data_IF_114149988069
#
_entry.id   IF_114149988069
#
_cell.length_a   1.000
_cell.length_b   1.000
_cell.length_c   1.000
_cell.angle_alpha   90.00
_cell.angle_beta   90.00
_cell.angle_gamma   90.00
#
_symmetry.space_group_name_H-M   'P 1'
#
loop_
_entity.id
_entity.type
_entity.pdbx_description
1 polymer ?
#
# COMPACT_ATOMS: atom_id res chain seq x y z
N UNK A 1 -1.16 2.74 -3.41
CA UNK A 1 -0.43 3.04 -4.40
C UNK A 1 0.77 2.52 -4.13
N UNK A 2 2.22 2.09 -4.97
CA UNK A 2 2.84 1.00 -4.71
C UNK A 2 4.06 2.49 -3.91
N UNK A 3 5.00 1.38 -2.54
CA UNK A 3 5.78 1.88 -1.64
C UNK A 3 6.53 3.11 -1.98
N UNK A 4 7.30 3.06 -3.77
CA UNK A 4 8.17 4.30 -3.98
C UNK A 4 7.26 5.03 -4.53
N UNK A 5 5.93 5.30 -4.73
CA UNK A 5 5.02 6.24 -5.02
C UNK A 5 4.80 6.60 -3.96
N UNK A 6 4.09 6.43 -2.40
CA UNK A 6 4.24 6.61 -1.01
C UNK A 6 5.27 7.65 -0.58
N UNK A 7 6.79 6.97 -1.32
CA UNK A 7 7.61 7.61 -0.54
C UNK A 7 7.66 9.27 -1.56
N UNK A 8 7.24 9.25 -2.45
CA UNK A 8 7.25 10.42 -3.74
C UNK A 8 6.31 11.58 -3.14
N UNK A 9 5.15 10.87 -2.65
CA UNK A 9 3.94 11.74 -2.29
C UNK A 9 4.28 12.50 -0.85
N UNK A 10 5.13 11.36 -0.66
CA UNK A 10 5.25 12.09 1.08
C UNK A 10 6.37 12.96 1.20
N UNK A 11 7.55 12.73 0.37
CA UNK A 11 8.44 13.95 0.11
C UNK A 11 7.59 15.45 -0.37
N UNK A 12 6.78 15.72 -1.41
CA UNK A 12 6.18 16.48 -1.62
C UNK A 12 4.90 16.92 -0.75
N UNK A 13 4.42 16.12 -0.44
CA UNK A 13 3.22 16.83 1.05
C UNK A 13 4.06 17.54 1.65
N UNK A 14 5.65 16.50 2.56
CA UNK A 14 5.89 17.54 3.47
C UNK A 14 7.00 19.20 3.12
N UNK A 15 7.32 18.78 2.06
CA UNK A 15 7.85 20.06 1.20
C UNK A 15 6.54 21.26 1.38
N UNK A 16 5.75 20.79 0.98
CA UNK A 16 4.67 21.81 0.97
C UNK A 16 3.85 22.05 2.41
N UNK A 17 4.14 21.16 3.39
CA UNK A 17 3.60 21.41 4.34
C UNK A 17 4.78 22.55 5.23
N UNK A 18 6.10 22.17 5.16
CA UNK A 18 6.97 23.09 5.47
C UNK A 18 6.81 24.29 5.16
N UNK A 19 6.55 24.85 3.70
CA UNK A 19 6.55 26.12 2.51
C UNK A 19 5.54 26.91 3.54
N UNK A 20 4.07 26.19 3.54
CA UNK A 20 2.82 27.18 3.83
C UNK A 20 2.54 26.93 5.70
N UNK A 21 3.60 25.66 6.38
CA UNK A 21 3.40 26.56 7.73
C UNK A 21 4.80 26.98 8.49
N UNK A 22 6.06 27.02 7.85
CA UNK A 22 6.90 27.17 8.60
C UNK A 22 7.26 26.72 9.57
N UNK A 23 6.72 25.25 9.88
CA UNK A 23 7.05 24.67 10.96
C UNK A 23 7.49 23.01 9.84
N UNK A 24 8.82 23.04 10.95
CA UNK A 24 9.41 21.49 10.93
C UNK A 24 8.76 20.31 10.90
N UNK A 25 7.91 20.75 12.33
CA UNK A 25 7.37 19.66 13.39
C UNK A 25 6.06 18.83 12.11
N UNK A 26 5.14 20.14 11.27
CA UNK A 26 4.51 19.77 11.05
C UNK A 26 4.98 18.93 9.34
N UNK A 27 6.12 19.33 8.91
CA UNK A 27 6.51 18.79 8.20
C UNK A 27 6.99 17.26 8.44
N UNK A 28 7.90 17.25 9.40
CA UNK A 28 8.22 15.86 9.91
C UNK A 28 7.26 14.75 10.09
N UNK A 29 6.24 15.41 11.04
CA UNK A 29 5.02 14.50 10.88
C UNK A 29 3.96 14.00 9.53
N UNK A 30 4.00 15.11 8.91
CA UNK A 30 3.02 14.48 7.47
C UNK A 30 3.96 14.07 6.11
N UNK A 31 5.23 13.93 6.63
CA UNK A 31 6.67 12.55 6.16
C UNK A 31 6.02 11.23 6.55
N UNK A 32 6.49 11.19 7.80
CA UNK A 32 6.41 10.16 8.76
C UNK A 32 4.74 9.24 8.87
N UNK A 33 3.46 10.00 8.64
CA UNK A 33 2.29 9.78 8.72
C UNK A 33 2.04 9.17 7.00
N UNK A 34 2.86 9.96 5.98
CA UNK A 34 2.67 9.68 4.75
C UNK A 34 3.50 8.26 4.18
N UNK A 35 4.19 8.14 4.74
CA UNK A 35 5.28 6.89 4.51
C UNK A 35 5.95 6.22 5.12
N UNK A 36 6.24 6.16 6.54
CA UNK A 36 5.87 5.36 7.65
C UNK A 36 5.31 4.64 7.99
N UNK A 37 3.58 4.62 7.73
CA UNK A 37 2.84 4.32 8.14
C UNK A 37 2.52 2.70 7.27
N UNK A 38 3.78 2.84 6.19
CA UNK A 38 3.91 1.15 5.54
C UNK A 38 4.53 0.21 6.31
N UNK A 39 5.43 0.93 7.66
CA UNK A 39 5.98 0.13 8.68
C UNK A 39 5.35 -1.19 9.17
N UNK A 40 4.55 -0.67 9.26
CA UNK A 40 3.22 -2.02 9.38
C UNK A 40 3.33 -2.85 8.69
N UNK A 41 3.25 -2.99 7.36
CA UNK A 41 3.59 -4.00 6.92
C UNK A 41 4.77 -4.40 6.89
N UNK A 42 6.09 -4.32 7.44
CA UNK A 42 7.09 -4.87 7.95
C UNK A 42 7.03 -5.54 9.22
N UNK A 43 6.19 -4.88 10.00
CA UNK A 43 5.97 -5.74 11.65
C UNK A 43 4.84 -7.01 10.80
N UNK A 44 4.00 -7.08 10.35
CA UNK A 44 3.32 -8.20 9.67
C UNK A 44 4.28 -9.22 8.76
N UNK A 45 5.62 -8.85 8.03
CA UNK A 45 5.96 -9.80 7.64
C UNK A 45 7.19 -10.27 8.50
N UNK A 46 7.90 -9.77 9.90
CA UNK A 46 8.29 -10.22 10.99
C UNK A 46 7.73 -10.98 11.67
N UNK A 47 6.19 -10.65 12.54
CA UNK A 47 5.53 -11.26 13.94
C UNK A 47 4.78 -12.11 12.92
N UNK A 48 3.97 -11.56 11.73
CA UNK A 48 2.59 -12.13 11.87
C UNK A 48 3.06 -13.59 10.48
N UNK A 49 3.79 -13.16 9.67
CA UNK A 49 4.33 -14.21 8.51
C UNK A 49 5.74 -14.88 8.84
N UNK A 50 6.30 -14.36 9.83
CA UNK A 50 6.86 -15.42 10.86
C UNK A 50 8.19 -15.11 10.00
N UNK A 51 8.80 -14.20 9.35
CA UNK A 51 9.79 -13.76 8.83
C UNK A 51 10.95 -13.19 9.34
N UNK A 52 10.62 -13.35 10.90
CA UNK A 52 12.26 -12.98 11.82
C UNK A 52 13.61 -13.23 11.41
N UNK A 53 14.12 -14.65 10.67
CA UNK A 53 14.88 -14.92 10.27
C UNK A 53 15.78 -14.29 9.21
N UNK A 54 15.11 -13.27 8.54
CA UNK A 54 15.34 -13.13 7.50
C UNK A 54 14.52 -11.51 7.44
N UNK A 55 15.23 -10.33 8.40
CA UNK A 55 14.50 -9.21 8.50
C UNK A 55 15.31 -8.15 7.65
N UNK A 56 16.09 -8.49 6.57
CA UNK A 56 16.88 -7.42 5.60
C UNK A 56 15.53 -6.81 4.78
N UNK A 57 16.11 -5.65 4.34
CA UNK A 57 14.63 -5.04 3.85
C UNK A 57 14.85 -5.24 2.23
N UNK A 58 15.71 -5.81 1.43
CA UNK A 58 15.46 -6.58 0.22
C UNK A 58 14.80 -7.88 0.44
N UNK A 59 14.67 -8.42 1.97
CA UNK A 59 13.86 -9.68 2.16
C UNK A 59 12.20 -9.06 2.04
N UNK A 60 12.34 -8.38 2.53
CA UNK A 60 11.02 -7.93 2.55
C UNK A 60 10.36 -7.52 1.51
N UNK A 61 10.82 -6.33 0.67
CA UNK A 61 10.30 -5.86 -0.52
C UNK A 61 10.60 -7.19 -1.75
N UNK A 62 11.16 -8.06 -1.41
CA UNK A 62 11.19 -9.29 -2.32
C UNK A 62 10.05 -10.00 -1.73
N UNK A 63 9.60 -9.94 -0.82
CA UNK A 63 8.36 -11.04 -0.31
C UNK A 63 7.36 -10.14 -0.88
N UNK A 64 7.10 -8.72 -0.23
CA UNK A 64 5.54 -7.62 -0.61
C UNK A 64 5.59 -7.81 -1.98
N UNK A 65 6.69 -7.88 -2.86
CA UNK A 65 6.32 -7.45 -4.83
C UNK A 65 5.99 -8.93 -5.23
N UNK A 66 6.39 -10.15 -4.55
CA UNK A 66 5.91 -11.58 -5.14
C UNK A 66 3.87 -11.80 -4.89
N UNK A 67 3.79 -10.67 -3.66
CA UNK A 67 2.08 -10.42 -3.35
C UNK A 67 1.35 -11.64 -2.74
N UNK A 68 1.99 -12.75 -1.97
CA UNK A 68 1.58 -13.27 -1.00
C UNK A 68 2.21 -13.45 0.47
N UNK A 69 1.23 -12.01 1.27
CA UNK A 69 1.06 -12.05 2.54
C UNK A 69 -0.33 -13.12 2.83
N UNK A 70 0.26 -13.58 3.74
CA UNK A 70 -1.28 -14.51 4.42
C UNK A 70 -1.99 -13.96 4.94
N UNK A 71 -1.62 -12.86 6.16
CA UNK A 71 -1.79 -12.04 7.08
C UNK A 71 -1.86 -10.70 6.68
N UNK A 72 -2.78 -9.72 7.25
CA UNK A 72 -2.57 -8.24 6.91
C UNK A 72 -3.65 -7.74 8.19
N UNK A 73 -2.51 -6.86 9.33
CA UNK A 73 -3.05 -6.79 10.62
C UNK A 73 -3.10 -5.32 10.93
N UNK A 74 -2.13 -4.98 9.94
CA UNK A 74 -2.04 -3.31 9.45
C UNK A 74 -2.35 -2.41 10.33
N UNK A 75 -2.05 -2.58 11.72
CA UNK A 75 -2.69 -1.46 12.60
C UNK A 75 -2.35 -0.01 12.01
N UNK A 76 -1.61 0.67 11.62
CA UNK A 76 -1.66 1.86 11.33
C UNK A 76 -2.38 2.30 9.92
N UNK A 77 -2.51 1.08 9.26
CA UNK A 77 -3.78 1.51 7.90
C UNK A 77 -5.36 1.49 8.67
N UNK A 78 -5.32 1.75 10.03
CA UNK A 78 -6.91 1.86 10.62
C UNK A 78 -7.41 2.90 10.62
N UNK A 79 -8.64 3.02 10.23
CA UNK A 79 -9.97 4.20 10.73
C UNK A 79 -9.74 4.34 11.86
N UNK A 80 -10.29 3.18 12.49
CA UNK A 80 -10.44 3.79 14.25
C UNK A 80 -9.23 4.25 15.03
N UNK A 81 -7.78 4.10 14.31
CA UNK A 81 -6.66 4.73 14.76
C UNK A 81 -6.80 6.14 14.23
N UNK A 82 -7.30 6.24 13.29
CA UNK A 82 -7.15 7.67 12.39
C UNK A 82 -8.37 8.29 13.29
N UNK A 83 -9.10 7.85 13.75
CA UNK A 83 -10.54 8.56 14.80
C UNK A 83 -9.82 8.70 15.93
N UNK A 84 -9.28 7.87 16.43
CA UNK A 84 -8.64 8.16 17.91
C UNK A 84 -7.36 9.49 17.70
N UNK A 85 -6.53 9.75 16.57
CA UNK A 85 -5.86 10.47 16.62
C UNK A 85 -5.91 11.72 16.52
N UNK A 86 -7.78 11.58 15.49
CA UNK A 86 -8.14 13.08 15.47
C UNK A 86 -8.53 13.72 16.43
N UNK A 87 -9.55 12.55 17.48
CA UNK A 87 -10.15 13.14 18.49
C UNK A 87 -9.42 13.95 19.80
N UNK A 88 -7.61 13.03 19.35
CA UNK A 88 -6.18 14.08 20.09
C UNK A 88 -6.29 15.15 19.98
N UNK A 89 -6.03 15.35 18.52
CA UNK A 89 -5.67 16.59 17.55
C UNK A 89 -6.94 17.89 17.75
N UNK A 90 -8.29 17.24 18.19
CA UNK A 90 -8.91 18.10 18.75
C UNK A 90 -8.81 18.69 20.14
N UNK A 91 -8.47 17.69 21.09
CA UNK A 91 -7.55 18.47 22.56
C UNK A 91 -6.37 18.93 22.55
N UNK A 92 -5.43 18.23 21.53
CA UNK A 92 -4.16 19.03 21.68
C UNK A 92 -3.14 19.00 20.12
N UNK A 93 -3.51 20.16 19.59
CA UNK A 93 -3.21 20.20 18.43
C UNK A 93 -1.79 20.19 18.02
N UNK A 94 -0.99 19.03 18.54
CA UNK A 94 0.34 19.75 18.37
C UNK A 94 0.89 19.51 16.83
N UNK A 95 1.80 20.55 15.93
CA UNK A 95 1.88 20.65 14.50
C UNK A 95 2.39 19.30 14.36
N UNK A 96 3.10 18.61 14.89
CA UNK A 96 3.96 16.98 14.51
C UNK A 96 2.60 16.17 14.30
N UNK A 97 1.62 15.70 15.17
CA UNK A 97 0.04 15.26 15.22
C UNK A 97 -0.72 15.69 14.12
N UNK A 98 -0.65 16.87 13.81
CA UNK A 98 -1.52 17.56 12.91
C UNK A 98 -0.98 16.76 11.63
N UNK A 99 0.20 17.35 11.48
CA UNK A 99 0.85 16.53 10.15
C UNK A 99 1.15 15.29 9.63
N UNK A 100 1.60 14.22 10.76
CA UNK A 100 1.43 12.64 10.70
C UNK A 100 -0.39 12.53 10.59
N UNK A 101 -1.41 12.89 10.72
CA UNK A 101 -2.59 12.64 10.60
C UNK A 101 -2.96 13.05 9.23
N UNK A 102 -2.68 14.18 8.57
CA UNK A 102 -2.47 14.62 7.02
C UNK A 102 -1.96 13.44 6.22
N UNK A 103 -0.64 13.31 6.36
CA UNK A 103 0.19 12.76 6.02
C UNK A 103 -0.59 10.91 5.60
N UNK A 104 -0.54 10.15 6.90
CA UNK A 104 -1.26 8.97 6.62
C UNK A 104 -2.93 9.40 6.01
N UNK A 105 -4.02 10.20 6.29
CA UNK A 105 -4.79 10.84 5.81
C UNK A 105 -4.73 10.76 4.07
N UNK A 106 -3.61 11.47 4.13
CA UNK A 106 -3.22 11.33 2.20
C UNK A 106 -3.04 9.82 1.54
N UNK A 107 -2.08 9.37 2.64
CA UNK A 107 -1.70 8.06 2.17
C UNK A 107 -2.48 6.99 1.99
N UNK A 108 -3.61 6.82 2.97
CA UNK A 108 -4.82 6.23 3.00
C UNK A 108 -5.84 6.64 1.70
N UNK A 109 -5.99 7.56 1.44
CA UNK A 109 -6.89 8.23 0.56
C UNK A 109 -6.14 7.75 -0.79
N UNK A 110 -5.00 7.93 -1.28
CA UNK A 110 -4.19 7.17 -2.55
C UNK A 110 -4.35 5.85 -2.45
N UNK A 111 -3.77 5.09 -1.61
CA UNK A 111 -4.78 3.88 -1.50
C UNK A 111 -5.82 3.14 -1.68
N UNK A 112 -6.75 3.29 -0.92
CA UNK A 112 -8.48 3.47 -1.80
C UNK A 112 -8.24 3.96 -3.13
N UNK A 113 -7.72 5.12 -3.90
CA UNK A 113 -7.46 5.90 -4.58
C UNK A 113 -7.29 5.26 -6.13
N UNK A 114 -5.89 4.63 -5.92
CA UNK A 114 -5.08 3.95 -6.74
C UNK A 114 -5.34 2.29 -6.62
N UNK A 115 -5.36 2.08 -5.32
CA UNK A 115 -5.53 0.61 -5.06
C UNK A 115 -6.77 -0.29 -4.88
N UNK A 116 -7.72 0.52 -4.80
CA UNK A 116 -8.98 0.13 -3.89
C UNK A 116 -9.81 -1.07 -4.92
N UNK A 117 -9.73 -0.44 -6.26
CA UNK A 117 -10.97 -1.64 -6.88
C UNK A 117 -10.32 -2.75 -7.43
N UNK A 118 -8.64 -2.40 -7.37
CA UNK A 118 -7.81 -3.23 -8.55
C UNK A 118 -7.18 -4.29 -7.28
N UNK A 119 -6.83 -4.52 -5.93
CA UNK A 119 -6.01 -4.88 -5.01
C UNK A 119 -6.95 -4.86 -3.96
N UNK A 120 -8.10 -5.13 -4.08
CA UNK A 120 -8.87 -4.98 -2.79
C UNK A 120 -10.39 -5.49 -3.04
N UNK A 121 -10.86 -6.69 -2.26
CA UNK A 121 -12.11 -7.12 -2.42
C UNK A 121 -13.35 -6.17 -1.78
N UNK A 122 -12.97 -5.15 -0.42
CA UNK A 122 -13.80 -3.91 -0.32
C UNK A 122 -12.69 -2.71 0.19
N UNK A 123 -12.83 -1.93 -0.72
CA UNK A 123 -11.56 -0.93 -0.92
C UNK A 123 -11.70 -0.43 0.89
N UNK A 124 -13.13 0.10 0.96
CA UNK A 124 -13.02 1.04 2.18
C UNK A 124 -13.28 0.03 3.50
N UNK A 125 -13.77 -0.82 3.45
CA UNK A 125 -13.84 -1.83 4.89
C UNK A 125 -12.63 -2.42 4.99
N UNK A 126 -11.67 -2.63 4.17
CA UNK A 126 -10.36 -2.80 4.45
C UNK A 126 -9.21 -2.24 5.13
N UNK A 127 -9.49 -0.84 5.72
CA UNK A 127 -9.05 0.36 5.89
C UNK A 127 -9.58 0.18 7.87
N UNK A 128 -10.93 -0.51 7.72
CA UNK A 128 -11.60 -0.86 9.27
C UNK A 128 -10.90 -2.29 9.59
N UNK A 129 -10.29 -1.65 10.61
CA UNK A 129 -9.75 -2.87 11.72
C UNK A 129 -10.08 -4.06 12.25
N UNK A 130 -11.58 -3.32 12.53
CA UNK A 130 -12.21 -4.23 13.18
C UNK A 130 -12.99 -5.23 12.32
N UNK A 131 -13.20 -4.73 11.24
CA UNK A 131 -13.47 -5.77 9.95
C UNK A 131 -12.24 -6.41 9.40
N UNK A 132 -11.09 -5.96 9.45
CA UNK A 132 -9.46 -7.42 8.92
C UNK A 132 -10.05 -8.07 10.20
N UNK A 133 -9.92 -7.50 11.09
CA UNK A 133 -9.99 -8.63 12.79
C UNK A 133 -11.48 -9.90 12.29
N UNK A 134 -12.49 -9.18 12.24
CA UNK A 134 -13.50 -10.14 11.74
C UNK A 134 -13.32 -11.19 11.23
N UNK A 135 -12.55 -11.18 9.48
CA UNK A 135 -12.10 -11.97 8.77
C UNK A 135 -10.48 -12.56 9.10
N UNK A 136 -10.12 -12.34 10.40
CA UNK A 136 -9.01 -13.18 11.40
C UNK A 136 -7.60 -12.80 10.22
N UNK A 137 -7.92 -11.54 9.80
CA UNK A 137 -6.82 -11.29 9.14
C UNK A 137 -6.24 -11.40 7.83
N UNK A 138 -6.99 -12.77 7.79
CA UNK A 138 -6.76 -13.40 6.58
C UNK A 138 -6.36 -12.54 4.90
N UNK A 139 -5.51 -12.76 3.98
CA UNK A 139 -4.99 -11.97 3.14
C UNK A 139 -6.05 -12.39 1.72
N UNK A 140 -6.67 -13.38 1.54
CA UNK A 140 -7.19 -14.29 0.66
C UNK A 140 -8.94 -13.88 1.25
N UNK A 141 -9.30 -13.16 2.15
CA UNK A 141 -10.40 -12.62 2.03
C UNK A 141 -10.57 -11.10 2.53
N UNK A 142 -9.17 -10.31 1.78
CA UNK A 142 -9.69 -9.21 1.94
C UNK A 142 -8.75 -8.56 0.74
N UNK A 143 -7.71 -9.03 -0.36
CA UNK A 143 -7.43 -8.98 -1.29
C UNK A 143 -8.26 -9.55 -2.78
N UNK A 144 -7.97 -9.34 -3.83
CA UNK A 144 -8.42 -9.66 -5.22
C UNK A 144 -7.50 -10.78 -5.62
N UNK A 145 -7.51 -11.74 -6.21
CA UNK A 145 -6.57 -12.55 -7.02
C UNK A 145 -5.85 -12.12 -7.65
N UNK A 146 -4.71 -10.91 -7.90
CA UNK A 146 -4.22 -10.49 -8.91
C UNK A 146 -2.94 -11.74 -9.25
N UNK A 147 -3.20 -11.91 -10.70
CA UNK A 147 -1.87 -12.46 -11.08
C UNK A 147 -0.69 -11.73 -11.17
N UNK A 148 -0.04 -12.42 -10.59
CA UNK A 148 1.26 -12.09 -10.03
C UNK A 148 2.27 -11.95 -11.24
N UNK A 149 3.19 -11.09 -12.06
CA UNK A 149 4.08 -11.76 -13.19
C UNK A 149 5.01 -12.40 -12.66
N UNK A 150 5.63 -13.45 -13.23
CA UNK A 150 6.50 -14.12 -12.48
C UNK A 150 7.89 -13.28 -11.82
N UNK A 151 8.20 -12.14 -13.21
CA UNK A 151 9.12 -10.91 -12.39
C UNK A 151 9.03 -10.09 -11.93
N UNK A 152 7.88 -10.10 -10.97
CA UNK A 152 7.90 -9.23 -9.72
C UNK A 152 8.39 -9.52 -8.90
N UNK A 153 8.73 -8.38 -7.90
CA UNK A 153 10.20 -9.13 -6.75
C UNK A 153 11.53 -9.52 -7.35
N UNK A 154 11.71 -9.74 -8.96
CA UNK A 154 12.72 -10.06 -9.00
C UNK A 154 14.14 -9.30 -8.90
N UNK A 155 13.82 -7.59 -8.97
CA UNK A 155 14.57 -6.77 -8.68
C UNK A 155 14.03 -5.83 -8.03
N UNK A 156 14.01 -6.26 -6.33
CA UNK A 156 13.08 -5.32 -5.82
C UNK A 156 13.77 -3.67 -5.45
N UNK A 157 14.74 -3.64 -5.09
CA UNK A 157 14.95 -2.27 -5.78
C UNK A 157 14.96 -1.15 -6.61
N UNK A 158 14.68 -1.60 -7.71
CA UNK A 158 15.03 -1.01 -8.83
C UNK A 158 12.80 -1.27 -9.11
N UNK A 159 12.42 -2.09 -8.63
CA UNK A 159 11.00 -1.99 -8.70
C UNK A 159 10.18 -1.19 -7.88
N UNK A 160 10.71 -1.10 -6.26
CA UNK A 160 10.39 0.33 -5.46
C UNK A 160 10.62 1.57 -5.86
N UNK A 161 12.01 1.61 -7.15
CA UNK A 161 11.62 3.30 -7.95
C UNK A 161 10.86 3.29 -9.04
N UNK A 162 10.85 2.29 -9.50
CA UNK A 162 10.36 2.11 -11.41
C UNK A 162 8.60 2.32 -10.91
N UNK A 163 8.22 1.08 -10.00
CA UNK A 163 6.56 0.88 -10.22
C UNK A 163 5.95 1.73 -9.04
N UNK A 164 5.31 2.64 -9.79
CA UNK A 164 4.63 3.67 -9.23
C UNK A 164 2.47 3.09 -9.20
N UNK A 165 2.46 2.75 -10.03
CA UNK A 165 1.09 2.07 -9.78
C UNK A 165 1.45 0.60 -9.70
N UNK A 166 0.32 0.20 -9.41
CA UNK A 166 0.01 -1.60 -9.61
C UNK A 166 -0.04 -1.88 -11.42
N UNK A 167 0.20 -3.25 -11.60
CA UNK A 167 0.05 -3.50 -12.91
C UNK A 167 -1.66 -3.53 -13.30
N UNK A 168 -1.51 -3.15 -14.05
CA UNK A 168 -3.11 -3.49 -14.86
C UNK A 168 -3.06 -4.98 -15.57
N UNK A 169 -4.42 -5.24 -14.87
CA UNK A 169 -4.58 -6.55 -15.33
C UNK A 169 -4.40 -6.57 -16.69
N UNK A 170 -3.56 -7.01 -17.88
CA UNK A 170 -4.10 -7.22 -19.27
C UNK A 170 -4.92 -8.89 -18.94
N UNK A 171 -6.13 -8.37 -18.96
CA UNK A 171 -7.35 -9.18 -19.80
C UNK A 171 -6.60 -9.56 -20.79
N UNK A 172 -6.61 -11.11 -20.77
CA UNK A 172 -5.85 -11.70 -22.01
C UNK A 172 -7.42 -12.06 -22.68
N UNK A 173 -7.49 -10.91 -23.90
CA UNK A 173 -8.31 -10.85 -24.52
C UNK A 173 -7.66 -11.86 -25.97
N UNK A 174 -7.53 -13.22 -25.05
CA UNK A 174 -7.30 -14.40 -26.27
C UNK A 174 -8.26 -14.95 -26.26
N UNK A 175 -9.72 -14.11 -27.46
CA UNK A 175 -10.84 -15.21 -28.15
C UNK A 175 -11.39 -14.62 -29.23
N UNK A 176 -10.64 -14.61 -30.00
CA UNK A 176 -10.80 -13.96 -31.70
C UNK A 176 -10.01 -13.86 -32.46
N UNK A 177 -8.97 -15.24 -32.98
CA UNK A 177 -8.62 -15.55 -34.05
C UNK A 177 -7.96 -16.78 -34.28
N UNK A 178 -8.85 -17.80 -34.35
CA UNK A 178 -8.66 -19.17 -34.63
C UNK A 178 -9.81 -19.20 -35.71
N UNK A 179 -9.32 -20.14 -36.84
CA UNK A 179 -10.32 -20.49 -37.95
C UNK A 179 -9.92 -19.38 -39.10
N UNK A 180 -9.12 -19.34 -40.05
CA UNK A 180 -8.40 -19.35 -41.09
C UNK A 180 -7.64 -21.02 -41.88
N UNK A 181 -8.62 -21.62 -42.61
CA UNK A 181 -7.43 -23.22 -43.24
C UNK A 181 -6.94 -22.29 -43.95
N UNK A 182 -6.10 -23.22 -44.40
CA UNK A 182 -5.14 -23.03 -45.64
C UNK A 182 -5.26 -23.05 -46.81
N UNK A 183 -5.87 -22.07 -47.47
CA UNK A 183 -5.94 -22.40 -49.53
C UNK A 183 -4.63 -23.43 -49.73
N UNK A 184 -5.02 -24.87 -50.00
CA UNK A 184 -3.93 -25.35 -51.21
C UNK A 184 -4.51 -24.79 -52.14
N UNK A 185 -3.46 -24.35 -52.98
CA UNK A 185 -3.93 -24.40 -54.70
C UNK A 185 -2.93 -25.49 -55.45
N UNK A 186 -3.24 -26.17 -56.00
CA UNK A 186 -2.35 -27.27 -57.04
C UNK A 186 -1.89 -25.98 -58.24
#
# INVERSE_FOLDING_TARGET
MMPGGHLATSLALSSVTYYMTGSAEAAAGSFTGGFLIDVDHYLDYIVFERQWRRPGPVSFLRYYFMNRPRKLVLPLHSAELMTVLFAVIVAHPWPLLVGYWVGAAMHLMFDVLVNGEHALKRAVCFYVFSYRAYHRFAADNLIQDASVSPEAGSRPVRDFFTRWRPLKEQHRDEESSSYALPERKG
#
